data_IF_615884511710
#
_entry.id   IF_615884511710
#
_cell.length_a   1.000
_cell.length_b   1.000
_cell.length_c   1.000
_cell.angle_alpha   90.00
_cell.angle_beta   90.00
_cell.angle_gamma   90.00
#
_symmetry.space_group_name_H-M   'P 1'
#
loop_
_entity.id
_entity.type
_entity.pdbx_description
1 polymer ?
#
# COMPACT_ATOMS: atom_id res chain seq x y z
N UNK A 1 23.79 -11.05 -7.39
CA UNK A 1 23.53 -10.09 -7.15
C UNK A 1 22.72 -9.90 -5.57
N UNK A 2 23.13 -9.08 -4.76
CA UNK A 2 22.87 -8.95 -3.42
C UNK A 2 21.68 -7.17 -3.05
N UNK A 3 20.76 -7.67 -2.68
CA UNK A 3 19.54 -6.82 -2.13
C UNK A 3 19.67 -6.07 -1.35
N UNK A 4 19.65 -4.97 -0.57
CA UNK A 4 18.89 -4.83 1.01
C UNK A 4 17.66 -4.12 0.72
N UNK A 5 16.69 -4.31 1.07
CA UNK A 5 15.42 -3.67 1.48
C UNK A 5 15.23 -2.97 3.22
N UNK A 6 15.53 -1.71 3.06
CA UNK A 6 15.56 -0.88 4.13
C UNK A 6 13.83 -0.43 4.75
N UNK A 7 13.12 -1.04 5.54
CA UNK A 7 11.94 -0.46 6.11
C UNK A 7 12.34 0.44 7.80
N UNK A 8 11.50 1.37 8.06
CA UNK A 8 11.37 1.98 9.55
C UNK A 8 10.60 1.01 10.16
N UNK A 9 9.54 0.01 9.38
CA UNK A 9 9.13 -0.97 10.27
C UNK A 9 8.27 -1.93 9.72
N UNK A 10 8.70 -3.22 10.12
CA UNK A 10 7.86 -4.48 9.78
C UNK A 10 7.23 -4.65 10.51
N UNK A 11 5.73 -4.67 10.05
CA UNK A 11 5.09 -5.62 11.04
C UNK A 11 3.44 -5.98 9.95
N UNK A 12 2.82 -6.79 10.98
CA UNK A 12 1.44 -7.41 10.59
C UNK A 12 0.38 -6.42 9.80
N UNK A 13 -0.15 -6.52 8.95
CA UNK A 13 -1.42 -5.72 8.05
C UNK A 13 -0.81 -4.48 7.18
N UNK A 14 0.82 -3.79 7.60
CA UNK A 14 1.05 -2.78 7.09
C UNK A 14 1.37 -2.64 5.74
N UNK A 15 0.96 -2.32 4.32
CA UNK A 15 0.93 -1.73 3.07
C UNK A 15 2.61 -1.83 2.81
N UNK A 16 3.59 -1.05 3.65
CA UNK A 16 4.94 -1.18 3.41
C UNK A 16 5.79 -2.05 4.01
N UNK A 17 4.87 -2.66 4.84
CA UNK A 17 5.65 -4.64 5.19
C UNK A 17 5.50 -5.66 3.78
N UNK A 18 3.81 -5.38 3.29
CA UNK A 18 3.84 -6.12 2.44
C UNK A 18 4.50 -6.16 1.22
N UNK A 19 4.78 -5.11 0.76
CA UNK A 19 5.72 -4.37 -0.38
C UNK A 19 6.69 -4.96 0.20
N UNK A 20 7.74 -4.74 0.99
CA UNK A 20 9.21 -5.57 1.37
C UNK A 20 9.38 -6.74 1.77
N UNK A 21 7.95 -7.46 1.81
CA UNK A 21 8.49 -9.14 1.89
C UNK A 21 7.78 -9.56 0.73
N UNK A 22 6.82 -8.96 -0.28
CA UNK A 22 6.41 -9.78 -1.24
C UNK A 22 7.41 -9.59 -2.55
N UNK A 23 8.37 -8.44 -2.51
CA UNK A 23 9.38 -7.95 -3.63
C UNK A 23 10.65 -9.04 -3.03
N UNK A 24 10.74 -9.21 -1.61
CA UNK A 24 11.70 -9.97 -1.11
C UNK A 24 11.07 -11.01 -2.26
N UNK A 25 10.39 -11.95 -1.35
CA UNK A 25 9.65 -13.28 -2.34
C UNK A 25 10.36 -13.40 -3.63
N UNK A 26 9.69 -12.72 -4.59
CA UNK A 26 9.85 -12.39 -5.86
C UNK A 26 11.34 -11.89 -6.30
N UNK A 27 12.22 -11.20 -5.65
CA UNK A 27 13.66 -11.23 -5.71
C UNK A 27 14.55 -12.53 -5.62
N UNK A 28 13.89 -13.07 -4.32
CA UNK A 28 14.64 -14.76 -4.05
C UNK A 28 14.20 -15.57 -5.36
N UNK A 29 13.15 -15.42 -5.32
CA UNK A 29 12.24 -16.43 -6.43
C UNK A 29 13.26 -16.52 -8.05
N UNK A 30 14.03 -15.39 -8.67
CA UNK A 30 13.98 -14.61 -9.54
C UNK A 30 16.20 -14.84 -9.37
N UNK A 31 16.53 -15.78 -8.29
CA UNK A 31 17.78 -16.37 -7.74
C UNK A 31 18.64 -14.93 -7.22
N UNK A 32 17.77 -13.70 -6.41
CA UNK A 32 18.59 -12.84 -6.25
C UNK A 32 18.59 -13.04 -4.25
N UNK A 33 19.75 -12.61 -3.70
CA UNK A 33 20.31 -12.69 -1.96
C UNK A 33 19.31 -11.60 -1.79
N UNK A 34 18.20 -11.62 -1.17
CA UNK A 34 17.53 -10.51 -0.70
C UNK A 34 17.82 -10.48 1.22
N UNK A 35 18.26 -9.27 1.60
CA UNK A 35 18.01 -8.98 3.42
C UNK A 35 17.32 -7.99 3.27
N UNK A 36 16.42 -8.04 4.27
CA UNK A 36 15.53 -6.99 4.82
C UNK A 36 16.17 -6.28 6.06
N UNK A 37 16.32 -5.11 6.47
CA UNK A 37 16.94 -4.35 7.22
C UNK A 37 15.81 -3.42 7.90
N UNK A 38 15.72 -3.43 9.05
CA UNK A 38 14.11 -3.27 9.43
C UNK A 38 14.83 -2.11 11.05
N UNK A 39 14.31 -0.84 11.24
CA UNK A 39 14.21 -0.48 12.49
C UNK A 39 13.68 -0.75 13.41
N UNK A 40 12.44 -1.63 13.34
CA UNK A 40 11.90 -2.40 14.03
C UNK A 40 11.24 -3.74 13.47
N UNK A 41 11.18 -4.93 14.03
CA UNK A 41 10.31 -5.82 14.08
C UNK A 41 9.96 -6.79 14.97
N UNK A 42 8.72 -7.34 15.21
CA UNK A 42 8.99 -7.69 16.65
C UNK A 42 9.18 -9.59 16.57
N UNK A 43 9.75 -9.70 17.51
CA UNK A 43 10.56 -11.48 17.57
C UNK A 43 9.62 -12.52 16.66
N UNK A 44 8.20 -12.82 17.10
CA UNK A 44 6.97 -13.10 16.68
C UNK A 44 6.87 -13.17 15.10
N UNK A 45 7.22 -12.19 14.94
CA UNK A 45 6.73 -11.61 13.36
C UNK A 45 8.26 -11.77 12.60
N UNK A 46 9.14 -11.71 12.93
CA UNK A 46 10.61 -11.96 12.33
C UNK A 46 10.85 -13.40 12.03
N UNK A 47 10.53 -14.47 13.31
CA UNK A 47 9.89 -15.52 13.01
C UNK A 47 9.31 -16.38 11.97
N UNK A 48 8.42 -15.45 12.40
CA UNK A 48 7.25 -16.22 10.99
C UNK A 48 8.15 -16.15 9.57
N UNK A 49 8.38 -14.95 9.82
CA UNK A 49 9.32 -14.78 7.62
C UNK A 49 10.56 -15.10 7.63
N UNK A 50 10.97 -15.98 8.87
CA UNK A 50 12.51 -17.03 8.62
C UNK A 50 12.02 -18.02 8.43
N UNK A 51 11.14 -18.40 8.59
CA UNK A 51 9.93 -20.28 8.08
C UNK A 51 9.83 -19.31 6.77
N UNK A 52 9.02 -18.35 6.05
CA UNK A 52 9.12 -17.87 4.53
C UNK A 52 10.34 -18.33 4.38
N UNK A 53 11.72 -18.47 4.52
CA UNK A 53 13.13 -18.31 3.72
C UNK A 53 13.50 -16.94 3.77
N UNK A 54 12.47 -15.85 4.43
CA UNK A 54 13.16 -14.34 4.48
C UNK A 54 14.26 -13.95 5.71
N UNK A 55 15.16 -13.74 5.78
CA UNK A 55 16.10 -12.79 6.53
C UNK A 55 16.00 -11.61 6.48
N UNK A 56 15.44 -10.92 7.71
CA UNK A 56 15.49 -9.94 8.58
C UNK A 56 15.88 -9.45 9.75
N UNK A 57 16.75 -8.37 9.68
CA UNK A 57 17.60 -7.54 9.96
C UNK A 57 17.03 -6.49 11.17
N UNK A 58 16.85 -6.43 12.58
CA UNK A 58 16.26 -5.16 12.86
C UNK A 58 16.95 -5.30 14.33
N UNK A 59 16.75 -3.44 14.62
CA UNK A 59 17.27 -2.98 16.00
C UNK A 59 16.24 -3.37 17.01
N UNK A 60 15.41 -3.18 17.06
CA UNK A 60 14.03 -2.87 17.82
C UNK A 60 12.84 -4.16 17.96
N UNK A 61 12.39 -4.74 18.84
CA UNK A 61 11.28 -5.26 18.61
C UNK A 61 9.99 -4.57 18.35
N UNK A 62 9.74 -3.19 18.81
CA UNK A 62 8.99 -2.37 19.15
C UNK A 62 9.35 -1.12 18.71
N UNK A 63 8.53 -0.07 18.12
CA UNK A 63 8.28 1.58 17.78
C UNK A 63 7.63 2.15 18.85
N UNK A 64 8.38 3.00 19.45
CA UNK A 64 8.08 4.14 20.45
C UNK A 64 7.79 5.05 19.68
N UNK A 65 6.72 6.61 19.98
CA UNK A 65 6.04 7.55 19.77
C UNK A 65 7.95 8.66 19.35
N UNK A 66 8.08 8.59 20.26
CA UNK A 66 9.78 9.12 20.32
C UNK A 66 10.49 8.45 19.34
N UNK A 67 10.67 7.11 19.00
CA UNK A 67 11.22 6.75 17.64
C UNK A 67 10.54 7.26 16.22
N UNK A 68 9.18 7.67 15.80
CA UNK A 68 8.80 7.59 15.13
C UNK A 68 9.15 9.71 15.08
N UNK A 69 9.30 10.41 16.14
CA UNK A 69 9.69 11.98 16.38
C UNK A 69 11.23 11.83 15.66
N UNK A 70 11.91 10.91 16.08
CA UNK A 70 13.18 10.90 15.87
C UNK A 70 13.61 11.05 13.98
N UNK A 71 12.69 9.92 14.14
CA UNK A 71 13.24 9.32 12.64
C UNK A 71 13.23 10.34 11.59
N UNK A 72 12.09 11.61 11.70
CA UNK A 72 11.56 13.01 10.93
C UNK A 72 12.98 14.05 11.09
N UNK A 73 12.58 14.23 12.84
CA UNK A 73 13.36 15.42 13.48
C UNK A 73 14.47 15.68 14.04
N UNK A 74 14.93 14.30 14.40
CA UNK A 74 16.76 14.02 14.99
C UNK A 74 16.81 12.46 14.10
N UNK A 75 16.57 12.56 13.16
CA UNK A 75 17.15 10.91 12.49
C UNK A 75 18.67 9.91 12.61
N UNK A 76 19.51 11.51 13.24
CA UNK A 76 20.80 10.74 13.28
C UNK A 76 21.06 9.17 14.12
N UNK A 77 19.93 9.40 15.16
CA UNK A 77 20.48 8.10 15.30
C UNK A 77 19.88 7.12 15.21
N UNK A 78 18.87 7.02 14.31
CA UNK A 78 17.89 5.91 13.91
C UNK A 78 19.10 5.86 13.07
N UNK A 79 19.72 6.44 12.14
CA UNK A 79 20.51 5.95 10.76
C UNK A 79 21.50 5.25 11.04
N UNK A 80 22.37 5.70 12.45
CA UNK A 80 23.30 5.32 13.43
C UNK A 80 22.75 3.72 13.95
N UNK A 81 21.86 3.15 14.12
CA UNK A 81 21.66 1.94 14.54
C UNK A 81 21.15 0.97 13.44
N UNK A 82 20.72 1.75 12.67
CA UNK A 82 20.50 1.02 11.06
C UNK A 82 21.54 0.93 10.18
N UNK A 83 22.47 1.34 10.46
CA UNK A 83 24.13 1.49 9.50
C UNK A 83 24.78 0.38 10.22
N UNK A 84 24.45 0.65 11.49
CA UNK A 84 25.41 -0.89 12.58
C UNK A 84 24.56 -2.27 12.13
N UNK A 85 23.56 -2.32 11.87
CA UNK A 85 23.06 -3.69 11.50
C UNK A 85 23.79 -4.02 9.95
N UNK A 86 23.13 -2.87 8.53
CA UNK A 86 23.80 -3.16 7.28
C UNK A 86 25.57 -3.40 7.65
N UNK A 87 26.57 -2.48 8.36
CA UNK A 87 27.52 -2.72 8.84
C UNK A 87 28.30 -4.70 9.07
N UNK A 88 27.14 -5.04 9.88
CA UNK A 88 27.29 -6.19 10.62
C UNK A 88 27.30 -7.47 9.47
N UNK A 89 26.36 -6.95 8.69
CA UNK A 89 26.18 -7.77 7.22
C UNK A 89 26.87 -7.85 5.97
N UNK A 90 27.03 -8.79 5.49
CA UNK A 90 27.56 -8.88 3.95
C UNK A 90 27.24 -7.33 3.30
N UNK A 91 28.00 -6.53 2.25
CA UNK A 91 27.52 -5.37 1.78
C UNK A 91 26.56 -5.76 0.65
N UNK A 92 25.48 -5.01 0.38
CA UNK A 92 24.48 -5.57 -1.13
C UNK A 92 25.22 -4.47 -1.75
N UNK A 93 24.84 -5.10 -2.86
CA UNK A 93 25.39 -4.40 -4.47
C UNK A 93 24.33 -2.94 -4.92
N UNK A 94 23.14 -3.56 -4.26
CA UNK A 94 21.91 -1.88 -4.08
C UNK A 94 21.35 -1.85 -2.33
N UNK A 95 20.66 -1.10 -2.04
CA UNK A 95 19.85 -1.05 -1.01
C UNK A 95 18.70 -0.26 -1.82
N UNK A 96 17.53 -0.59 -1.66
CA UNK A 96 16.20 -0.12 -1.29
C UNK A 96 15.33 0.49 -0.11
N UNK A 97 15.45 1.95 -0.33
CA UNK A 97 14.60 2.75 0.64
C UNK A 97 13.34 2.70 0.56
N UNK A 98 12.24 1.96 1.55
CA UNK A 98 11.04 1.90 1.43
C UNK A 98 10.09 2.83 2.33
N UNK A 99 10.90 3.59 3.24
CA UNK A 99 10.44 4.17 4.15
C UNK A 99 10.48 5.58 4.39
N UNK A 100 9.57 6.83 4.23
CA UNK A 100 10.05 8.02 4.27
C UNK A 100 10.86 8.64 5.30
N UNK A 101 10.75 7.57 6.91
CA UNK A 101 11.65 8.05 8.07
C UNK A 101 13.19 7.64 7.42
N UNK A 102 13.35 6.54 6.61
CA UNK A 102 14.73 6.56 6.58
C UNK A 102 15.33 7.08 5.27
N UNK A 103 14.79 8.37 4.63
CA UNK A 103 15.23 8.98 3.41
C UNK A 103 16.53 9.45 3.61
N UNK A 104 16.66 9.66 4.79
CA UNK A 104 18.54 10.68 5.10
C UNK A 104 19.63 9.56 4.83
N UNK A 105 18.53 8.85 5.26
CA UNK A 105 20.41 7.26 5.54
C UNK A 105 21.11 7.01 4.68
N UNK A 106 21.17 7.89 3.30
CA UNK A 106 22.62 7.92 2.34
C UNK A 106 23.34 9.08 2.75
N UNK A 107 23.25 9.98 3.76
CA UNK A 107 24.09 11.02 4.07
C UNK A 107 25.04 10.35 4.69
N UNK A 108 25.41 8.45 5.12
CA UNK A 108 26.20 8.12 5.79
C UNK A 108 27.02 7.31 5.15
N UNK A 109 27.01 7.73 3.44
CA UNK A 109 27.73 7.04 2.41
C UNK A 109 28.40 5.36 2.90
N UNK A 110 27.43 4.72 2.55
CA UNK A 110 27.78 3.17 2.38
C UNK A 110 27.79 2.88 1.19
N UNK A 111 28.37 1.73 1.09
CA UNK A 111 28.71 1.18 -0.24
C UNK A 111 27.92 0.45 -1.10
N UNK A 112 27.66 0.30 -2.43
CA UNK A 112 26.43 0.05 -3.00
C UNK A 112 25.92 1.36 -4.08
N UNK A 113 24.41 0.70 -4.33
CA UNK A 113 24.13 1.84 -5.17
C UNK A 113 22.50 1.69 -4.42
N UNK A 114 21.97 3.11 -4.69
CA UNK A 114 20.73 3.11 -3.59
C UNK A 114 19.97 3.92 -4.24
N UNK A 115 18.81 3.17 -4.09
CA UNK A 115 17.45 3.66 -4.54
C UNK A 115 16.23 3.84 -3.49
N UNK A 116 15.32 4.89 -3.80
CA UNK A 116 14.18 5.13 -2.80
C UNK A 116 13.45 4.78 -3.96
N UNK A 117 12.22 4.14 -3.22
CA UNK A 117 10.79 3.71 -3.58
C UNK A 117 9.82 5.05 -2.86
N UNK A 118 9.08 5.72 -3.34
CA UNK A 118 7.89 6.49 -2.29
C UNK A 118 6.59 6.33 -2.87
N UNK A 119 6.19 5.81 -1.76
CA UNK A 119 4.61 5.20 -1.59
C UNK A 119 3.67 6.14 -1.54
N UNK A 120 3.93 7.71 -1.22
CA UNK A 120 2.85 8.82 -1.94
C UNK A 120 2.71 9.54 0.03
N UNK A 121 2.63 8.81 1.23
CA UNK A 121 2.38 8.41 2.18
C UNK A 121 3.04 10.06 2.77
N UNK A 122 3.73 10.63 3.03
CA UNK A 122 3.67 12.10 3.48
C UNK A 122 3.68 12.94 2.57
N UNK A 123 3.04 13.02 1.31
CA UNK A 123 2.77 13.84 0.33
C UNK A 123 1.53 14.32 1.04
N UNK A 124 0.47 13.17 1.00
CA UNK A 124 -0.85 13.46 1.57
C UNK A 124 -0.84 14.17 2.52
N UNK A 125 0.00 13.87 3.59
CA UNK A 125 -0.18 14.73 5.16
C UNK A 125 -0.22 15.86 4.80
N UNK A 126 0.51 16.66 4.01
CA UNK A 126 1.03 18.20 3.55
C UNK A 126 -0.44 18.47 2.78
N UNK A 127 -1.38 17.70 2.17
CA UNK A 127 -2.58 18.04 0.98
C UNK A 127 -3.85 18.07 2.00
N UNK A 128 -3.45 17.48 3.42
CA UNK A 128 -4.33 17.00 4.47
C UNK A 128 -4.62 18.01 5.47
N UNK A 129 -5.46 19.05 5.14
CA UNK A 129 -5.77 19.94 6.14
C UNK A 129 -6.10 19.23 7.26
N UNK A 130 -7.09 18.36 7.41
CA UNK A 130 -8.16 17.61 8.51
C UNK A 130 -6.44 16.87 9.88
N UNK A 131 -5.11 16.20 9.16
CA UNK A 131 -4.74 15.96 9.68
C UNK A 131 -3.87 17.05 10.37
N UNK A 132 -3.71 17.86 9.48
CA UNK A 132 -2.60 18.79 10.31
C UNK A 132 -3.45 19.69 11.22
N UNK A 133 -4.27 19.92 11.10
CA UNK A 133 -5.33 20.31 12.74
C UNK A 133 -5.66 19.65 13.57
N UNK A 134 -5.44 17.87 13.43
CA UNK A 134 -5.59 17.06 14.40
C UNK A 134 -4.57 17.13 15.00
N UNK A 135 -3.25 17.03 14.86
CA UNK A 135 -1.96 16.69 15.12
C UNK A 135 -1.28 17.83 15.76
N UNK A 136 -2.10 19.26 15.22
CA UNK A 136 -1.46 20.88 15.46
C UNK A 136 -2.47 21.99 15.60
N UNK A 137 -3.90 21.32 16.85
CA UNK A 137 -4.58 22.68 16.92
C UNK A 137 -4.60 23.46 17.13
N UNK A 138 -3.28 23.82 17.82
CA UNK A 138 -3.72 25.35 19.09
C UNK A 138 -2.25 26.39 17.84
N UNK A 139 -1.41 26.35 16.99
CA UNK A 139 -0.64 27.49 16.36
C UNK A 139 -0.49 27.47 15.25
N UNK A 140 -0.58 27.98 13.68
CA UNK A 140 0.03 28.22 12.47
C UNK A 140 1.13 27.97 12.77
N UNK A 141 2.16 29.00 13.04
CA UNK A 141 3.13 28.40 13.67
C UNK A 141 4.15 27.21 13.50
N UNK A 142 3.69 26.85 14.52
CA UNK A 142 4.29 25.40 14.95
C UNK A 142 4.11 24.30 13.39
N UNK A 143 2.23 24.28 12.98
CA UNK A 143 2.39 23.74 11.61
C UNK A 143 3.10 23.79 10.38
N UNK A 144 3.49 25.63 10.07
CA UNK A 144 4.30 26.14 9.00
C UNK A 144 5.86 25.34 9.38
N UNK A 145 6.24 25.30 10.49
CA UNK A 145 7.56 24.98 11.21
C UNK A 145 7.46 23.41 10.74
N UNK A 146 6.61 22.62 11.35
CA UNK A 146 6.59 20.98 10.89
C UNK A 146 6.56 20.84 9.75
N UNK A 147 6.14 21.18 8.63
CA UNK A 147 5.81 21.29 7.15
C UNK A 147 6.75 21.68 6.62
N UNK A 148 7.25 22.84 6.57
CA UNK A 148 8.94 23.38 6.13
C UNK A 148 9.86 22.49 6.84
N UNK A 149 9.93 21.62 7.67
CA UNK A 149 11.20 20.59 8.14
C UNK A 149 10.87 18.95 7.70
N UNK A 150 9.97 19.17 7.33
CA UNK A 150 8.97 17.90 6.55
C UNK A 150 9.44 17.75 5.38
N UNK A 151 9.15 19.26 4.44
CA UNK A 151 9.52 19.49 2.77
C UNK A 151 11.41 19.52 3.00
N UNK A 152 12.09 19.65 3.84
CA UNK A 152 13.73 19.51 4.04
C UNK A 152 13.80 17.88 4.17
N UNK A 153 13.15 16.95 4.63
CA UNK A 153 13.61 16.02 5.24
C UNK A 153 13.66 15.47 3.80
N UNK A 154 12.09 15.35 2.58
CA UNK A 154 11.50 14.71 1.79
C UNK A 154 12.78 15.17 0.38
N UNK A 155 13.53 16.48 0.38
CA UNK A 155 14.40 16.94 -0.24
C UNK A 155 15.51 15.82 -0.35
N UNK A 156 16.25 15.43 0.48
CA UNK A 156 17.08 13.69 0.82
C UNK A 156 16.63 12.96 -0.39
N UNK A 157 15.79 12.68 -0.37
CA UNK A 157 15.25 11.71 -1.76
C UNK A 157 16.21 11.56 -2.92
N UNK A 158 16.67 13.26 -3.37
CA UNK A 158 17.52 13.86 -4.87
C UNK A 158 18.69 13.75 -4.53
N UNK A 159 19.06 12.96 -2.97
CA UNK A 159 20.75 12.51 -2.94
C UNK A 159 20.78 10.75 -3.61
N UNK A 160 19.26 9.59 -4.22
CA UNK A 160 19.41 8.57 -4.58
C UNK A 160 19.96 8.50 -6.08
N UNK A 161 20.35 7.73 -6.55
CA UNK A 161 20.45 7.27 -7.73
C UNK A 161 19.33 6.96 -8.78
N UNK A 162 18.59 6.42 -8.34
CA UNK A 162 17.52 5.52 -8.48
C UNK A 162 15.85 6.30 -7.64
N UNK A 163 14.98 6.77 -8.45
CA UNK A 163 13.57 7.33 -7.07
C UNK A 163 12.67 6.56 -8.23
N UNK A 164 12.27 5.35 -7.77
CA UNK A 164 11.00 4.85 -8.04
C UNK A 164 9.79 5.46 -7.15
N UNK A 165 8.58 5.51 -7.62
CA UNK A 165 7.29 5.19 -7.14
C UNK A 165 6.88 4.24 -7.05
N UNK A 166 5.12 4.21 -6.42
CA UNK A 166 4.53 2.60 -6.13
C UNK A 166 3.37 2.93 -7.19
N UNK A 167 3.14 3.59 -7.87
CA UNK A 167 2.10 3.97 -9.01
C UNK A 167 2.87 5.54 -10.19
N UNK A 168 2.22 5.03 -11.06
CA UNK A 168 1.99 6.15 -12.06
C UNK A 168 1.45 7.55 -11.53
N UNK A 169 0.41 7.19 -10.83
CA UNK A 169 0.42 8.62 -10.24
C UNK A 169 1.11 8.88 -9.16
N UNK A 170 1.42 8.59 -8.14
CA UNK A 170 2.72 8.43 -7.23
C UNK A 170 3.79 9.43 -8.05
N UNK A 171 4.09 8.86 -9.16
CA UNK A 171 5.45 9.13 -9.93
C UNK A 171 5.17 10.49 -10.41
N UNK A 172 4.36 11.16 -10.96
CA UNK A 172 3.36 12.50 -11.42
C UNK A 172 3.53 13.29 -10.78
N UNK A 173 2.72 12.75 -9.11
CA UNK A 173 2.45 13.46 -7.80
C UNK A 173 4.01 14.27 -7.24
N UNK A 174 4.88 13.14 -6.91
CA UNK A 174 5.78 13.52 -6.49
C UNK A 174 7.03 13.96 -7.11
N UNK A 175 7.10 13.88 -8.46
CA UNK A 175 7.72 14.56 -9.62
C UNK A 175 7.21 16.23 -9.73
N UNK A 176 6.26 16.38 -9.49
CA UNK A 176 5.42 17.37 -9.50
C UNK A 176 6.07 18.23 -8.46
N UNK A 177 5.83 18.01 -7.34
CA UNK A 177 5.78 18.20 -5.77
C UNK A 177 7.35 18.46 -5.61
N UNK A 178 8.42 17.57 -5.54
CA UNK A 178 9.87 17.88 -5.67
C UNK A 178 10.86 18.50 -6.91
N UNK A 179 10.20 18.74 -7.76
CA UNK A 179 10.42 19.55 -9.25
C UNK A 179 12.15 18.52 -9.64
N UNK A 180 11.37 16.93 -9.57
CA UNK A 180 12.19 16.18 -10.15
C UNK A 180 11.85 14.90 -11.06
N UNK A 181 12.47 14.31 -11.52
CA UNK A 181 12.21 13.42 -12.09
C UNK A 181 12.37 12.02 -11.46
N UNK A 182 11.56 10.88 -11.36
CA UNK A 182 11.42 9.85 -10.82
C UNK A 182 11.64 8.85 -12.15
N UNK A 183 13.00 7.83 -12.17
CA UNK A 183 13.60 6.97 -12.69
C UNK A 183 12.04 6.46 -13.21
N UNK A 184 11.40 5.56 -12.68
CA UNK A 184 10.05 4.92 -13.23
C UNK A 184 9.09 4.99 -11.71
N UNK A 185 8.40 3.90 -11.93
CA UNK A 185 7.27 3.25 -11.02
C UNK A 185 7.17 1.82 -10.83
N UNK A 186 6.83 1.30 -9.76
CA UNK A 186 7.23 -0.37 -9.27
C UNK A 186 5.91 -0.76 -8.47
N UNK A 187 4.55 -1.00 -8.92
CA UNK A 187 3.36 -1.67 -8.33
C UNK A 187 4.02 -2.35 -6.97
N UNK A 188 2.97 -1.93 -6.14
CA UNK A 188 3.26 -2.84 -5.26
C UNK A 188 3.20 -4.25 -5.39
N UNK A 189 4.32 -5.23 -4.84
CA UNK A 189 3.53 -6.64 -5.12
C UNK A 189 2.75 -7.12 -4.65
N UNK A 190 1.85 -7.78 -5.54
CA UNK A 190 0.28 -8.72 -4.92
C UNK A 190 0.89 -9.87 -5.24
N UNK A 191 0.31 -11.11 -4.09
CA UNK A 191 0.01 -12.38 -4.19
C UNK A 191 -1.08 -12.77 -4.71
N UNK A 192 -1.18 -12.81 -6.29
CA UNK A 192 -2.06 -12.81 -7.24
C UNK A 192 -2.42 -14.39 -7.26
N UNK A 193 -1.72 -14.99 -6.87
CA UNK A 193 -1.58 -16.49 -6.76
C UNK A 193 -2.20 -16.94 -5.84
N UNK A 194 -2.40 -16.48 -4.57
CA UNK A 194 -2.55 -16.51 -3.34
C UNK A 194 -4.54 -15.91 -3.08
N UNK A 195 -4.64 -14.66 -3.97
CA UNK A 195 -5.81 -14.34 -4.15
C UNK A 195 -6.68 -14.79 -5.10
N UNK A 196 -6.05 -15.86 -6.20
CA UNK A 196 -6.99 -16.99 -7.23
C UNK A 196 -7.94 -17.58 -6.57
N UNK A 197 -7.60 -18.13 -5.38
CA UNK A 197 -8.00 -19.61 -4.97
C UNK A 197 -9.32 -20.06 -5.52
N UNK A 198 -10.27 -19.29 -5.44
CA UNK A 198 -11.90 -20.00 -5.33
C UNK A 198 -12.50 -18.87 -6.04
N UNK A 199 -13.31 -19.14 -7.67
CA UNK A 199 -14.10 -18.82 -7.76
C UNK A 199 -15.20 -19.57 -7.82
N UNK A 200 -16.12 -19.38 -6.88
CA UNK A 200 -17.45 -19.97 -6.89
C UNK A 200 -18.28 -19.26 -7.46
N UNK A 201 -19.01 -19.62 -8.49
CA UNK A 201 -20.02 -18.56 -8.89
C UNK A 201 -21.59 -18.51 -8.59
N UNK A 202 -21.67 -18.28 -7.20
CA UNK A 202 -22.81 -17.60 -6.40
C UNK A 202 -23.23 -16.35 -6.71
N UNK A 203 -22.96 -15.88 -8.39
CA UNK A 203 -23.59 -15.04 -8.83
C UNK A 203 -24.82 -14.97 -8.96
N UNK A 204 -25.86 -14.06 -8.39
CA UNK A 204 -27.53 -14.03 -8.61
C UNK A 204 -27.98 -14.90 -7.30
N UNK A 205 -27.34 -15.03 -6.11
CA UNK A 205 -27.80 -15.50 -5.34
C UNK A 205 -28.34 -14.59 -3.75
N UNK A 206 -29.02 -14.89 -3.39
CA UNK A 206 -29.77 -14.50 -1.87
C UNK A 206 -28.53 -13.73 -1.06
N UNK A 207 -27.53 -13.76 -1.02
CA UNK A 207 -26.33 -13.23 0.20
C UNK A 207 -25.53 -12.62 -0.86
N UNK A 208 -25.55 -11.47 -1.89
CA UNK A 208 -24.89 -11.39 -2.40
C UNK A 208 -24.69 -9.85 -1.94
N UNK A 209 -23.24 -9.27 -1.65
CA UNK A 209 -23.03 -7.72 -1.05
C UNK A 209 -21.87 -7.19 -2.38
N UNK A 210 -21.77 -5.98 -1.43
CA UNK A 210 -20.60 -5.14 -1.51
C UNK A 210 -20.12 -5.13 -0.56
N UNK A 211 -18.22 -5.44 -0.67
CA UNK A 211 -17.73 -5.37 0.20
C UNK A 211 -16.78 -4.19 0.19
N UNK A 212 -16.40 -3.42 1.56
CA UNK A 212 -15.52 -2.61 1.89
C UNK A 212 -14.67 -2.71 3.10
N UNK A 213 -13.05 -2.05 2.48
CA UNK A 213 -12.47 -2.27 3.46
C UNK A 213 -12.51 -0.91 4.30
N UNK A 214 -12.55 -0.62 5.62
CA UNK A 214 -12.75 0.70 6.90
C UNK A 214 -12.18 -0.01 7.96
N UNK A 215 -10.92 0.74 8.19
CA UNK A 215 -10.01 0.41 9.31
C UNK A 215 -10.47 0.98 11.04
N UNK A 216 -11.52 1.90 11.09
CA UNK A 216 -12.04 2.37 11.89
C UNK A 216 -13.44 3.69 11.41
N UNK A 217 -13.78 4.47 12.48
CA UNK A 217 -15.02 4.85 12.11
C UNK A 217 -14.70 6.29 11.46
N UNK A 218 -13.06 6.48 11.42
CA UNK A 218 -13.12 8.17 11.37
C UNK A 218 -12.54 8.10 9.81
N UNK A 219 -12.41 7.02 9.33
CA UNK A 219 -12.70 7.11 7.45
C UNK A 219 -13.27 7.89 6.53
N UNK A 220 -12.41 8.61 5.79
CA UNK A 220 -13.79 9.60 5.24
C UNK A 220 -14.74 9.30 4.02
N UNK A 221 -15.24 7.83 4.58
CA UNK A 221 -15.84 6.93 3.34
C UNK A 221 -17.13 6.74 4.57
N UNK A 222 -16.94 6.68 5.45
CA UNK A 222 -17.86 6.06 6.21
C UNK A 222 -19.54 6.87 6.37
N UNK A 223 -19.52 7.92 5.64
CA UNK A 223 -21.22 8.49 5.78
C UNK A 223 -21.41 8.30 4.34
N UNK A 224 -20.56 8.69 3.78
CA UNK A 224 -20.59 7.49 2.03
C UNK A 224 -21.73 5.43 2.26
N UNK A 225 -20.96 5.21 3.14
CA UNK A 225 -21.01 3.40 2.78
C UNK A 225 -22.36 3.60 3.98
N UNK A 226 -22.36 4.50 4.77
CA UNK A 226 -23.55 4.70 5.78
C UNK A 226 -24.86 4.58 4.91
N UNK A 227 -24.68 5.70 3.41
CA UNK A 227 -25.90 5.53 2.54
C UNK A 227 -26.21 4.64 1.82
N UNK A 228 -24.86 4.03 1.43
CA UNK A 228 -25.00 2.59 0.83
C UNK A 228 -25.42 1.85 1.16
N UNK A 229 -25.37 1.41 2.85
CA UNK A 229 -25.73 0.23 3.32
C UNK A 229 -27.46 0.27 3.61
N UNK A 230 -27.78 1.57 3.67
CA UNK A 230 -29.29 1.66 3.59
C UNK A 230 -30.20 1.20 2.59
N UNK A 231 -29.10 1.01 1.22
CA UNK A 231 -30.36 0.36 -0.14
C UNK A 231 -29.74 -1.07 -0.20
N UNK A 232 -28.54 -1.37 -0.12
CA UNK A 232 -27.59 -2.81 -0.57
C UNK A 232 -27.22 -3.52 0.85
N UNK A 233 -27.19 -4.64 0.72
CA UNK A 233 -26.15 -6.09 1.79
C UNK A 233 -24.81 -4.91 1.23
N UNK A 234 -24.06 -4.64 2.88
CA UNK A 234 -22.32 -4.39 3.11
C UNK A 234 -21.80 -5.26 3.85
N UNK A 235 -20.93 -5.79 3.37
CA UNK A 235 -19.51 -6.17 4.77
C UNK A 235 -18.45 -5.85 4.89
N UNK A 236 -17.94 -5.44 5.88
CA UNK A 236 -17.40 -4.03 6.10
C UNK A 236 -15.84 -4.82 6.50
N UNK A 237 -14.41 -5.25 6.09
CA UNK A 237 -13.46 -6.07 7.01
C UNK A 237 -12.54 -4.80 7.36
N UNK A 238 -12.07 -4.68 8.76
CA UNK A 238 -12.17 -3.76 9.90
C UNK A 238 -12.49 -3.35 10.75
N UNK A 239 -13.14 -2.42 11.70
CA UNK A 239 -13.07 -2.18 12.64
C UNK A 239 -14.23 -1.25 12.59
N UNK A 240 -14.25 -0.33 11.55
CA UNK A 240 -15.85 0.76 10.95
C UNK A 240 -16.88 -0.31 11.71
N UNK A 241 -18.19 0.37 12.25
CA UNK A 241 -19.56 -0.05 12.68
C UNK A 241 -20.28 0.81 12.04
N UNK A 242 -21.06 0.69 11.18
CA UNK A 242 -22.07 1.54 10.39
C UNK A 242 -23.30 0.52 10.33
N UNK A 243 -23.99 1.35 10.51
CA UNK A 243 -25.83 0.83 10.74
C UNK A 243 -25.91 0.45 9.29
N UNK A 244 -27.00 -1.26 9.25
CA UNK A 244 -27.11 -1.58 8.01
C UNK A 244 -25.89 -2.24 7.26
N UNK A 245 -24.67 -2.51 7.79
CA UNK A 245 -23.81 -3.13 7.44
C UNK A 245 -23.20 -4.49 8.37
N UNK A 246 -22.80 -5.16 7.94
CA UNK A 246 -21.85 -6.58 8.68
C UNK A 246 -20.83 -6.04 8.69
N UNK A 247 -20.23 -5.90 9.77
CA UNK A 247 -18.59 -6.03 10.12
C UNK A 247 -17.83 -7.36 10.71
N UNK A 248 -17.20 -7.72 9.75
CA UNK A 248 -16.34 -8.95 9.60
C UNK A 248 -15.07 -9.21 10.56
N UNK A 249 -14.73 -7.18 11.15
CA UNK A 249 -13.58 -7.03 12.10
C UNK A 249 -12.25 -7.45 11.39
N UNK A 250 -11.17 -7.47 11.78
CA UNK A 250 -9.81 -8.60 11.29
C UNK A 250 -10.56 -9.38 11.45
N UNK A 251 -9.95 -9.97 9.91
CA UNK A 251 -9.99 -11.51 9.66
C UNK A 251 -8.88 -12.16 9.35
N UNK A 252 -8.84 -13.45 8.80
CA UNK A 252 -7.75 -14.04 8.41
C UNK A 252 -7.20 -13.71 6.65
N UNK A 253 -6.42 -13.84 6.19
CA UNK A 253 -6.08 -13.98 4.72
C UNK A 253 -7.05 -14.64 4.11
N UNK A 254 -7.31 -15.89 4.32
CA UNK A 254 -8.12 -17.29 4.08
C UNK A 254 -9.51 -16.57 3.98
N UNK A 255 -9.77 -16.12 5.23
CA UNK A 255 -11.52 -15.28 5.07
C UNK A 255 -11.12 -14.31 4.12
N UNK A 256 -10.14 -13.42 3.87
CA UNK A 256 -10.10 -12.10 3.26
C UNK A 256 -10.34 -12.80 1.57
N UNK A 257 -9.34 -13.67 1.03
CA UNK A 257 -9.88 -14.29 0.20
C UNK A 257 -10.75 -14.90 -0.46
N UNK A 258 -11.97 -15.64 1.19
CA UNK A 258 -13.32 -15.63 0.42
C UNK A 258 -14.30 -14.01 0.60
N UNK A 259 -14.01 -13.51 1.55
CA UNK A 259 -14.86 -12.32 1.37
C UNK A 259 -14.47 -11.26 0.16
N UNK A 260 -13.76 -11.64 -0.51
CA UNK A 260 -13.79 -10.94 -1.87
C UNK A 260 -14.40 -11.84 -2.86
N UNK A 261 -13.75 -13.55 -2.99
CA UNK A 261 -14.07 -13.84 -4.44
C UNK A 261 -15.81 -14.19 -3.90
N UNK A 262 -16.11 -14.17 -3.06
CA UNK A 262 -18.16 -14.20 -2.92
C UNK A 262 -18.55 -12.80 -2.95
N UNK A 263 -18.29 -11.88 -2.75
CA UNK A 263 -18.27 -10.41 -3.42
C UNK A 263 -19.29 -10.56 -4.51
N UNK A 264 -19.96 -9.64 -4.38
CA UNK A 264 -20.64 -8.96 -6.22
C UNK A 264 -19.34 -8.08 -6.58
N UNK A 265 -19.63 -6.87 -5.95
CA UNK A 265 -18.48 -5.70 -6.09
C UNK A 265 -17.77 -4.91 -5.10
N UNK A 266 -16.69 -5.00 -5.07
CA UNK A 266 -16.10 -4.34 -4.14
C UNK A 266 -15.67 -2.53 -4.50
N UNK A 267 -15.76 -1.62 -2.93
CA UNK A 267 -16.45 -0.68 -3.09
C UNK A 267 -14.46 -0.45 -2.69
N UNK A 268 -13.86 0.36 -3.88
CA UNK A 268 -12.50 1.70 -3.62
C UNK A 268 -12.62 2.04 -2.16
N UNK A 269 -12.18 2.15 -1.22
CA UNK A 269 -12.21 2.60 0.29
C UNK A 269 -11.89 4.15 -0.16
N UNK A 270 -10.80 4.76 -0.70
CA UNK A 270 -10.60 5.84 -0.50
C UNK A 270 -10.79 7.05 -1.81
N UNK A 271 -10.98 8.38 -1.51
CA UNK A 271 -11.18 9.40 -2.42
C UNK A 271 -10.19 9.78 -3.04
N UNK A 272 -8.82 9.36 -2.98
CA UNK A 272 -7.48 9.41 -3.21
C UNK A 272 -6.61 8.45 -2.72
N UNK A 273 -6.36 7.13 -3.57
CA UNK A 273 -5.54 5.90 -3.66
C UNK A 273 -3.88 6.69 -4.09
N UNK A 274 -3.17 6.26 -3.33
CA UNK A 274 -1.75 5.62 -4.21
C UNK A 274 -1.50 4.58 -5.07
N UNK A 275 -2.21 3.56 -4.27
CA UNK A 275 -1.76 2.42 -4.45
C UNK A 275 -3.68 1.52 -4.97
N UNK A 276 -3.70 0.82 -3.55
CA UNK A 276 -5.05 0.30 -3.12
C UNK A 276 -4.31 -1.02 -3.08
N UNK A 277 -4.41 -1.57 -2.29
CA UNK A 277 -3.99 -3.41 -2.35
C UNK A 277 -5.62 -3.79 -1.71
N UNK A 278 -6.69 -3.27 -1.73
CA UNK A 278 -7.69 -3.71 -1.59
C UNK A 278 -8.32 -4.11 -3.02
N UNK A 279 -7.88 -2.85 -3.82
CA UNK A 279 -9.09 -3.36 -5.31
C UNK A 279 -7.63 -3.98 -6.38
N UNK A 280 -6.35 -4.32 -5.83
CA UNK A 280 -5.22 -5.16 -6.64
C UNK A 280 -6.08 -6.62 -5.89
N UNK A 281 -6.25 -6.87 -4.86
CA UNK A 281 -6.43 -8.36 -3.99
C UNK A 281 -7.65 -8.74 -4.56
N UNK A 282 -8.80 -7.61 -4.57
CA UNK A 282 -9.99 -8.04 -5.23
C UNK A 282 -10.00 -7.79 -6.93
N UNK A 283 -9.44 -7.64 -7.70
CA UNK A 283 -9.55 -7.76 -8.65
C UNK A 283 -8.27 -9.32 -9.08
N UNK A 284 -7.56 -9.80 -8.29
CA UNK A 284 -6.89 -10.44 -8.23
C UNK A 284 -8.08 -11.93 -8.11
N UNK A 285 -8.81 -11.91 -6.70
CA UNK A 285 -9.65 -12.84 -6.64
C UNK A 285 -10.66 -12.56 -8.11
N UNK A 286 -11.00 -11.81 -8.96
CA UNK A 286 -12.14 -12.29 -9.70
C UNK A 286 -13.07 -10.76 -9.69
N UNK A 287 -13.04 -10.48 -8.66
CA UNK A 287 -14.13 -9.25 -7.98
C UNK A 287 -14.09 -7.67 -8.72
N UNK A 288 -14.69 -7.33 -9.87
CA UNK A 288 -15.01 -6.11 -10.16
C UNK A 288 -14.65 -4.87 -8.83
N UNK A 289 -14.46 -3.80 -9.40
CA UNK A 289 -14.05 -2.90 -8.20
C UNK A 289 -14.80 -1.64 -8.71
N UNK A 290 -15.61 -0.83 -7.63
CA UNK A 290 -16.16 0.32 -8.13
C UNK A 290 -15.08 1.10 -7.24
N UNK A 291 -14.96 2.84 -7.64
CA UNK A 291 -13.85 3.20 -7.12
C UNK A 291 -14.15 4.69 -7.77
N UNK A 292 -13.38 6.00 -6.91
CA UNK A 292 -13.74 7.19 -7.55
C UNK A 292 -12.49 7.67 -8.49
N UNK A 293 -12.74 7.67 -9.74
CA UNK A 293 -11.52 7.97 -10.79
C UNK A 293 -10.66 9.02 -10.35
N UNK A 294 -10.28 8.69 -9.60
CA UNK A 294 -8.65 10.04 -8.84
C UNK A 294 -8.06 8.90 -8.72
N UNK A 295 -6.41 9.25 -8.68
CA UNK A 295 -5.32 8.71 -8.07
C UNK A 295 -5.10 7.72 -8.84
N UNK A 296 -4.51 6.71 -8.17
CA UNK A 296 -4.09 5.11 -8.85
C UNK A 296 -5.05 4.31 -9.33
N UNK A 297 -6.63 4.51 -9.09
CA UNK A 297 -7.51 3.89 -9.33
C UNK A 297 -7.69 3.92 -10.85
N UNK A 298 -7.16 4.66 -11.18
CA UNK A 298 -7.51 5.39 -13.29
C UNK A 298 -6.77 4.15 -13.83
N UNK A 299 -5.45 3.74 -13.02
CA UNK A 299 -4.23 2.85 -13.86
C UNK A 299 -4.82 1.47 -13.42
N UNK A 300 -5.71 1.30 -12.35
CA UNK A 300 -5.89 -0.30 -12.07
C UNK A 300 -7.37 -1.12 -12.51
N UNK A 301 -7.81 0.50 -12.68
CA UNK A 301 -9.69 0.00 -13.17
C UNK A 301 -9.80 0.66 -14.43
N UNK A 302 -10.18 -0.51 -15.86
CA UNK A 302 -10.97 -0.53 -16.68
C UNK A 302 -12.19 -0.49 -16.71
N UNK A 303 -12.97 1.46 -16.70
CA UNK A 303 -14.06 1.32 -16.65
C UNK A 303 -15.16 0.02 -18.03
N UNK A 304 -15.97 -0.30 -17.15
CA UNK A 304 -16.93 -1.57 -17.82
C UNK A 304 -16.44 -2.38 -18.17
N UNK A 305 -14.95 -3.15 -17.70
CA UNK A 305 -14.20 -3.94 -18.39
C UNK A 305 -13.67 -5.06 -16.78
N UNK A 306 -13.28 -4.36 -15.70
CA UNK A 306 -12.88 -5.11 -14.36
C UNK A 306 -13.61 -3.96 -13.24
N UNK A 307 -14.16 -2.99 -13.62
CA UNK A 307 -14.72 -2.66 -12.34
C UNK A 307 -15.78 -0.87 -13.54
N UNK A 308 -15.66 -0.36 -12.15
CA UNK A 308 -16.35 0.90 -12.20
C UNK A 308 -15.97 2.31 -11.93
N UNK A 309 -15.67 3.29 -12.84
CA UNK A 309 -15.16 4.78 -12.09
C UNK A 309 -16.31 5.58 -12.16
N UNK A 310 -15.95 5.91 -11.28
CA UNK A 310 -17.13 6.55 -10.52
C UNK A 310 -16.71 8.30 -10.58
N UNK A 311 -17.37 9.50 -10.58
CA UNK A 311 -16.89 11.12 -10.18
C UNK A 311 -17.46 11.36 -9.23
N UNK A 312 -18.86 11.06 -8.52
CA UNK A 312 -19.42 11.83 -7.46
C UNK A 312 -19.69 10.56 -6.15
N UNK A 313 -20.46 10.64 -5.25
CA UNK A 313 -20.91 9.94 -4.37
C UNK A 313 -22.58 9.17 -5.07
N UNK A 314 -22.93 10.17 -5.60
CA UNK A 314 -24.68 9.80 -6.24
C UNK A 314 -24.40 8.90 -7.62
N UNK A 315 -23.08 9.16 -8.25
CA UNK A 315 -23.02 8.13 -9.24
C UNK A 315 -22.35 6.66 -9.00
N UNK A 316 -21.61 7.03 -7.69
CA UNK A 316 -21.58 5.74 -6.79
C UNK A 316 -22.29 4.96 -6.44
N UNK A 317 -23.76 5.58 -5.73
CA UNK A 317 -24.65 5.06 -5.16
C UNK A 317 -25.94 4.33 -6.17
N UNK A 318 -26.00 5.08 -7.25
CA UNK A 318 -26.46 4.79 -8.47
C UNK A 318 -26.11 3.31 -9.23
N UNK A 319 -24.98 3.54 -9.30
CA UNK A 319 -24.32 2.47 -9.87
C UNK A 319 -24.46 1.11 -9.50
N UNK A 320 -24.29 1.27 -7.84
CA UNK A 320 -24.20 -0.12 -7.13
C UNK A 320 -25.61 -0.47 -6.76
N UNK A 321 -26.41 0.25 -7.13
CA UNK A 321 -27.92 -0.24 -7.04
C UNK A 321 -28.44 -0.79 -8.15
N UNK A 322 -27.91 -0.45 -9.58
CA UNK A 322 -27.34 -0.87 -10.93
C UNK A 322 -27.28 -2.43 -10.95
N UNK A 323 -26.03 -2.48 -10.14
CA UNK A 323 -25.09 -3.85 -10.11
C UNK A 323 -26.03 -4.81 -9.48
N UNK A 324 -26.73 -4.14 -8.54
CA UNK A 324 -27.53 -5.30 -7.42
C UNK A 324 -28.49 -5.71 -7.99
N UNK A 325 -29.20 -4.87 -8.93
CA UNK A 325 -30.87 -4.94 -9.35
C UNK A 325 -30.55 -5.80 -10.54
N UNK A 326 -29.44 -5.47 -11.60
CA UNK A 326 -29.33 -6.53 -13.00
C UNK A 326 -27.73 -7.08 -12.85
N UNK A 327 -27.32 -7.00 -12.04
CA UNK A 327 -25.46 -7.77 -12.09
C UNK A 327 -24.88 -7.31 -13.56
N UNK A 328 -23.86 -7.90 -13.67
CA UNK A 328 -23.02 -7.62 -15.11
C UNK A 328 -22.51 -8.64 -15.47
N UNK A 329 -21.86 -8.85 -16.90
CA UNK A 329 -21.79 -9.89 -17.17
C UNK A 329 -20.47 -10.48 -16.51
N UNK A 330 -20.12 -12.31 -16.57
CA UNK A 330 -19.17 -12.76 -15.73
C UNK A 330 -18.23 -12.72 -16.39
N UNK A 331 -17.55 -12.47 -17.67
CA UNK A 331 -16.68 -11.94 -18.50
C UNK A 331 -15.59 -11.03 -17.73
N UNK A 332 -16.93 -10.15 -16.68
CA UNK A 332 -16.04 -8.95 -15.94
C UNK A 332 -15.16 -9.29 -15.07
N UNK A 333 -15.30 -10.73 -14.45
CA UNK A 333 -14.42 -11.14 -13.15
C UNK A 333 -12.99 -11.67 -13.97
N UNK A 334 -13.26 -12.33 -14.79
CA UNK A 334 -12.05 -13.05 -15.84
C UNK A 334 -11.44 -11.77 -16.38
N UNK A 335 -11.83 -10.91 -16.55
CA UNK A 335 -11.43 -9.24 -17.21
C UNK A 335 -10.61 -8.94 -15.85
N UNK A 336 -10.97 -8.54 -14.19
CA UNK A 336 -10.22 -8.16 -13.57
C UNK A 336 -9.25 -9.30 -13.08
N UNK A 337 -9.26 -10.40 -13.01
CA UNK A 337 -8.49 -11.24 -12.71
C UNK A 337 -7.13 -11.36 -13.72
N UNK A 338 -7.44 -10.65 -15.08
CA UNK A 338 -6.32 -10.33 -15.89
C UNK A 338 -5.51 -9.36 -15.82
N UNK A 339 -6.22 -8.37 -15.71
CA UNK A 339 -5.89 -7.40 -15.22
C UNK A 339 -5.12 -6.88 -13.77
N UNK A 340 -5.22 -7.73 -13.15
CA UNK A 340 -4.56 -7.74 -11.58
C UNK A 340 -3.18 -8.31 -11.94
N UNK A 341 -2.98 -8.99 -13.00
CA UNK A 341 -1.10 -10.00 -13.28
C UNK A 341 -0.14 -8.99 -13.65
N UNK A 342 -0.82 -7.64 -13.68
CA UNK A 342 0.21 -6.54 -13.88
C UNK A 342 1.04 -5.90 -12.45
N UNK A 343 0.07 -6.51 -11.35
CA UNK A 343 0.61 -6.55 -9.85
C UNK A 343 1.02 -7.85 -8.88
N UNK A 344 1.07 -8.76 -10.31
CA UNK A 344 1.61 -9.97 -9.35
C UNK A 344 3.21 -10.17 -8.84
N UNK A 345 3.72 -10.21 -7.89
CA UNK A 345 5.15 -10.33 -7.61
C UNK A 345 6.06 -10.63 -8.35
N UNK A 346 6.18 -11.95 -9.46
CA UNK A 346 6.85 -11.80 -10.63
C UNK A 346 6.69 -10.61 -11.47
N UNK A 347 6.00 -9.90 -12.08
CA UNK A 347 5.76 -8.79 -12.76
C UNK A 347 6.19 -7.56 -12.14
N UNK A 348 6.24 -7.25 -10.73
CA UNK A 348 6.83 -6.22 -10.03
C UNK A 348 8.46 -6.45 -9.69
N UNK A 349 8.96 -7.65 -9.38
CA UNK A 349 10.29 -8.05 -9.20
C UNK A 349 11.37 -7.94 -10.81
N UNK A 350 10.56 -8.30 -11.63
CA UNK A 350 11.14 -8.57 -12.88
C UNK A 350 11.20 -7.05 -13.23
N UNK A 351 10.18 -6.29 -13.09
CA UNK A 351 10.46 -4.44 -13.29
C UNK A 351 11.43 -4.19 -12.23
N UNK A 352 11.40 -4.89 -11.14
CA UNK A 352 12.64 -4.33 -10.84
C UNK A 352 14.34 -3.93 -10.89
N UNK A 353 13.84 -5.46 -11.50
CA UNK A 353 15.45 -5.81 -11.45
C UNK A 353 15.88 -5.40 -12.85
N UNK A 354 14.69 -5.43 -14.11
CA UNK A 354 15.55 -4.57 -15.22
C UNK A 354 15.58 -2.96 -15.36
N UNK A 355 15.39 -2.78 -13.95
CA UNK A 355 15.52 -0.93 -13.79
C UNK A 355 16.47 -0.87 -13.31
N UNK A 356 17.31 -2.07 -12.55
CA UNK A 356 18.68 -1.89 -11.96
C UNK A 356 20.03 -2.31 -12.90
N UNK A 357 19.79 -3.02 -13.96
CA UNK A 357 20.71 -2.84 -15.35
C UNK A 357 20.65 -1.71 -16.04
#
# INVERSE_FOLDING_TARGET
MRIGILSFNIADGSGQSRFAINLSRGLIKEGKNVSIFAYSCSEEYAEKLQSMELTVFSYKTKISKIDLYRAIFDSSKVFSEMLKIIRNTEPCDYYLVLSDELIGILSYKEKGEWAYLSQGDFTLLFLNQSFLDNYFPYTYFLKCRFVSQLMRHQRKILNYKYLFANSKFTQTVMSFVLNTNFTDFIYPPVDTEYFRRSFKSNYGKEESYALVMLRNNAEPMVGTIQQIAKKIPVKIVGEAKINGAITLGRISDEDLVNAYSNALVTIGPSKQEFFGYATAESLSCGTPVIAFKRGASVEMIEHNQNGWLVDTQEELLSKLVEIFEHGYDISMREAARRSAEKFSISASSNKFINLLQ
#
